data_IF_992181113409
#
_entry.id   IF_992181113409
#
_cell.length_a   1.000
_cell.length_b   1.000
_cell.length_c   1.000
_cell.angle_alpha   90.00
_cell.angle_beta   90.00
_cell.angle_gamma   90.00
#
_symmetry.space_group_name_H-M   'P 1'
#
loop_
_entity.id
_entity.type
_entity.pdbx_description
1 polymer ?
#
# COMPACT_ATOMS: atom_id res chain seq x y z
N UNK A 1 30.10 -33.98 52.19
CA UNK A 1 30.82 -32.50 52.02
C UNK A 1 30.92 -32.45 49.89
N UNK A 2 30.60 -33.41 49.24
CA UNK A 2 30.75 -33.03 48.02
C UNK A 2 29.33 -33.29 46.97
N UNK A 3 28.09 -33.46 47.79
CA UNK A 3 26.47 -33.38 47.33
C UNK A 3 26.14 -31.77 47.19
N UNK A 4 26.83 -30.83 48.45
CA UNK A 4 26.51 -29.74 48.26
C UNK A 4 26.83 -28.46 47.40
N UNK A 5 28.11 -28.92 46.85
CA UNK A 5 28.51 -28.36 45.84
C UNK A 5 28.12 -28.20 44.57
N UNK A 6 27.36 -29.37 44.17
CA UNK A 6 26.46 -29.29 42.71
C UNK A 6 25.57 -29.03 42.36
N UNK A 7 24.57 -28.78 44.02
CA UNK A 7 23.38 -27.99 43.72
C UNK A 7 23.21 -26.75 43.65
N UNK A 8 24.97 -26.18 44.17
CA UNK A 8 24.65 -24.33 43.81
C UNK A 8 25.23 -24.14 42.56
N UNK A 9 26.22 -24.93 41.71
CA UNK A 9 26.22 -24.97 40.57
C UNK A 9 25.12 -24.80 39.79
N UNK A 10 24.12 -25.60 39.93
CA UNK A 10 23.10 -25.68 39.16
C UNK A 10 21.83 -24.34 39.26
N UNK A 11 21.93 -24.06 40.38
CA UNK A 11 20.97 -22.87 40.63
C UNK A 11 21.32 -21.66 40.35
N UNK A 12 22.78 -21.36 40.06
CA UNK A 12 23.29 -20.14 39.41
C UNK A 12 22.95 -20.26 38.15
N UNK A 13 23.53 -21.25 37.17
CA UNK A 13 23.05 -21.32 36.09
C UNK A 13 22.25 -21.48 35.07
N UNK A 14 21.12 -21.97 35.86
CA UNK A 14 19.65 -21.58 35.75
C UNK A 14 18.96 -19.82 36.35
N UNK A 15 19.62 -19.29 36.73
CA UNK A 15 19.38 -17.83 36.95
C UNK A 15 20.17 -17.01 36.02
N UNK A 16 21.49 -17.43 35.79
CA UNK A 16 21.73 -16.36 34.33
C UNK A 16 21.26 -16.66 33.06
N UNK A 17 20.27 -17.91 33.26
CA UNK A 17 19.40 -17.89 31.89
C UNK A 17 18.45 -17.37 31.45
N UNK A 18 17.47 -16.22 32.58
CA UNK A 18 16.40 -15.61 32.89
C UNK A 18 16.79 -14.70 32.99
N UNK A 19 18.03 -14.29 32.72
CA UNK A 19 18.27 -12.52 32.74
C UNK A 19 18.08 -12.34 31.18
N UNK A 20 18.58 -13.00 30.31
CA UNK A 20 18.69 -12.52 28.95
C UNK A 20 17.16 -12.17 27.82
N UNK A 21 15.99 -12.41 28.49
CA UNK A 21 15.14 -12.00 28.13
C UNK A 21 15.00 -10.07 27.65
N UNK A 22 16.17 -9.85 26.89
CA UNK A 22 15.88 -8.98 26.17
C UNK A 22 14.39 -8.32 26.38
N UNK A 23 13.83 -7.60 26.73
CA UNK A 23 12.85 -6.55 26.47
C UNK A 23 13.14 -6.15 25.30
N UNK A 24 12.37 -6.65 23.86
CA UNK A 24 12.52 -5.94 22.55
C UNK A 24 11.80 -4.56 22.21
N UNK A 25 11.66 -3.77 23.16
CA UNK A 25 10.85 -2.57 23.04
C UNK A 25 10.11 -2.60 21.41
N UNK A 26 9.11 -2.63 21.35
CA UNK A 26 8.32 -2.99 20.35
C UNK A 26 8.60 -1.26 19.01
N UNK A 27 9.39 -1.82 17.81
CA UNK A 27 9.68 -0.52 17.55
C UNK A 27 8.29 0.37 17.41
N UNK A 28 8.40 1.41 17.48
CA UNK A 28 7.41 2.17 16.68
C UNK A 28 6.56 1.81 15.26
N UNK A 29 5.87 1.66 15.39
CA UNK A 29 5.09 1.09 14.01
C UNK A 29 4.59 2.27 13.31
N UNK A 30 5.04 3.16 11.87
CA UNK A 30 4.48 3.86 11.07
C UNK A 30 4.15 3.34 10.04
N UNK A 31 2.34 3.73 9.98
CA UNK A 31 1.66 3.44 8.81
C UNK A 31 2.06 4.48 8.07
N UNK A 32 2.11 4.53 6.68
CA UNK A 32 1.97 5.31 5.66
C UNK A 32 0.43 5.25 4.83
N UNK A 33 -0.20 6.02 4.28
CA UNK A 33 -1.25 6.12 3.60
C UNK A 33 -1.43 7.74 2.58
N UNK A 34 -1.46 7.16 1.21
CA UNK A 34 -1.23 8.35 0.88
C UNK A 34 -2.95 8.90 0.13
N UNK A 35 -3.20 10.02 0.62
CA UNK A 35 -4.98 10.65 1.13
C UNK A 35 -4.63 12.04 -0.39
N UNK A 36 -5.79 11.66 -1.29
CA UNK A 36 -6.11 12.82 -2.59
C UNK A 36 -7.54 13.08 -2.45
N UNK A 37 -7.45 14.36 -2.56
CA UNK A 37 -8.98 15.44 -2.62
C UNK A 37 -9.62 15.38 -3.84
N UNK A 38 -10.45 14.94 -4.14
CA UNK A 38 -10.94 14.71 -5.74
C UNK A 38 -12.44 14.86 -5.64
N UNK A 39 -12.93 15.30 -6.62
CA UNK A 39 -14.22 15.81 -6.64
C UNK A 39 -14.93 14.68 -6.98
N UNK A 40 -14.51 13.48 -7.64
CA UNK A 40 -15.55 12.43 -8.19
C UNK A 40 -15.56 11.19 -7.12
N UNK A 41 -15.85 11.13 -6.43
CA UNK A 41 -15.66 10.38 -5.26
C UNK A 41 -16.10 9.11 -5.18
N UNK A 42 -17.30 8.70 -6.18
CA UNK A 42 -18.07 7.68 -6.43
C UNK A 42 -17.96 7.31 -7.38
N UNK A 43 -17.07 7.89 -9.14
CA UNK A 43 -16.47 7.38 -9.66
C UNK A 43 -15.19 6.70 -9.47
N UNK A 44 -14.46 7.44 -8.74
CA UNK A 44 -13.14 6.42 -7.55
C UNK A 44 -13.66 5.35 -7.26
N UNK A 45 -14.27 5.29 -6.18
CA UNK A 45 -14.87 4.30 -5.68
C UNK A 45 -15.04 2.98 -6.61
N UNK A 46 -16.08 3.14 -7.67
CA UNK A 46 -16.21 2.65 -8.32
C UNK A 46 -15.16 2.11 -9.68
N UNK A 47 -14.31 3.13 -9.75
CA UNK A 47 -12.73 2.36 -10.50
C UNK A 47 -11.85 1.48 -10.08
N UNK A 48 -11.67 2.04 -8.35
CA UNK A 48 -10.63 1.31 -7.60
C UNK A 48 -11.28 -0.18 -7.32
N UNK A 49 -12.50 -0.15 -6.99
CA UNK A 49 -13.25 -1.63 -6.58
C UNK A 49 -13.03 -2.52 -7.63
N UNK A 50 -13.48 -1.85 -8.57
CA UNK A 50 -14.17 -3.04 -9.90
C UNK A 50 -13.00 -2.88 -10.99
N UNK A 51 -11.89 -2.02 -11.42
CA UNK A 51 -10.67 -2.26 -12.32
C UNK A 51 -9.45 -3.10 -11.57
N UNK A 52 -8.99 -2.10 -10.12
CA UNK A 52 -8.15 -2.73 -9.28
C UNK A 52 -8.59 -3.71 -7.65
N UNK A 53 -9.87 -4.23 -7.89
CA UNK A 53 -9.95 -5.44 -6.81
C UNK A 53 -9.97 -4.48 -5.64
N UNK A 54 -9.43 -3.21 -5.49
CA UNK A 54 -9.66 -3.41 -4.03
C UNK A 54 -11.00 -2.92 -3.43
N UNK A 55 -10.89 -3.26 -1.82
CA UNK A 55 -11.79 -3.54 -1.14
C UNK A 55 -11.97 -1.82 -0.21
N UNK A 56 -13.37 -1.69 0.43
CA UNK A 56 -13.53 -0.24 0.84
C UNK A 56 -13.05 -0.82 2.38
N UNK A 57 -12.33 -0.06 2.94
CA UNK A 57 -11.77 -0.06 4.29
C UNK A 57 -13.09 0.76 5.08
N UNK A 58 -13.00 1.94 4.64
CA UNK A 58 -14.22 2.64 5.49
C UNK A 58 -14.59 3.86 4.58
N UNK A 59 -15.94 4.47 4.80
CA UNK A 59 -16.79 5.11 4.02
C UNK A 59 -17.70 5.98 4.42
N UNK A 60 -17.84 7.47 4.44
CA UNK A 60 -18.62 7.92 4.86
C UNK A 60 -19.19 9.26 3.85
N UNK A 61 -19.69 10.27 4.21
CA UNK A 61 -20.30 11.12 2.48
C UNK A 61 -19.20 12.20 2.20
N UNK A 62 -17.76 12.39 2.71
CA UNK A 62 -17.13 12.64 2.37
C UNK A 62 -15.25 12.13 2.14
N UNK A 63 -15.06 11.21 2.54
CA UNK A 63 -14.06 10.46 2.90
C UNK A 63 -14.46 8.88 2.54
N UNK A 64 -13.33 8.30 1.81
CA UNK A 64 -13.39 7.03 1.12
C UNK A 64 -11.96 6.55 1.49
N UNK A 65 -11.83 5.57 2.32
CA UNK A 65 -10.38 4.57 2.28
C UNK A 65 -11.14 3.28 1.88
N UNK A 66 -9.71 2.79 0.69
CA UNK A 66 -9.54 1.78 0.26
C UNK A 66 -8.06 1.12 0.57
N UNK A 67 -8.36 -0.44 0.30
CA UNK A 67 -7.42 -1.44 0.74
C UNK A 67 -6.86 -2.31 -0.21
N UNK A 68 -5.96 -2.29 -0.57
CA UNK A 68 -5.43 -3.36 -1.57
C UNK A 68 -5.96 -5.15 -0.89
N UNK A 69 -6.21 -6.10 -1.59
CA UNK A 69 -6.45 -7.45 -0.68
C UNK A 69 -5.59 -7.97 0.37
N UNK A 70 -5.81 -8.36 0.69
CA UNK A 70 -5.09 -8.31 2.76
C UNK A 70 -5.04 -7.58 3.58
N UNK A 71 -5.23 -6.20 3.17
CA UNK A 71 -5.59 -5.01 4.22
C UNK A 71 -3.95 -4.34 4.33
N UNK A 72 -3.07 -4.60 3.19
CA UNK A 72 -1.16 -4.19 3.74
C UNK A 72 -1.47 -2.74 3.22
N UNK A 73 -1.98 -2.16 2.36
CA UNK A 73 -1.65 -1.22 1.67
C UNK A 73 -3.28 -0.44 1.95
N UNK A 74 -3.14 0.93 1.76
CA UNK A 74 -4.20 1.78 1.69
C UNK A 74 -4.09 2.94 0.99
N UNK A 75 -5.22 3.44 0.67
CA UNK A 75 -5.16 4.40 -0.30
C UNK A 75 -6.48 5.55 0.48
N UNK A 76 -6.48 6.65 0.38
CA UNK A 76 -7.80 7.33 0.99
C UNK A 76 -7.75 8.62 -0.02
N UNK A 77 -9.37 9.18 -0.18
CA UNK A 77 -9.61 9.93 -0.79
C UNK A 77 -10.92 11.09 0.09
N UNK A 78 -10.53 11.97 -0.48
CA UNK A 78 -11.32 13.12 0.58
C UNK A 78 -12.49 14.36 -0.72
N UNK A 79 -13.60 15.14 -0.20
CA UNK A 79 -13.99 15.51 -1.30
C UNK A 79 -13.25 17.04 -0.95
N UNK A 80 -13.17 17.48 -1.85
CA UNK A 80 -12.92 19.29 -1.70
C UNK A 80 -13.91 19.87 -1.08
N UNK A 81 -12.96 21.05 -0.04
CA UNK A 81 -13.82 22.28 0.89
C UNK A 81 -14.74 21.82 1.58
N UNK A 82 -14.73 20.41 1.99
CA UNK A 82 -15.54 20.16 2.82
C UNK A 82 -15.23 20.89 4.24
N UNK A 83 -16.23 21.15 5.05
CA UNK A 83 -16.30 22.17 6.66
C UNK A 83 -15.51 21.75 7.52
N UNK A 84 -15.26 20.27 7.62
CA UNK A 84 -14.17 19.94 8.67
C UNK A 84 -13.06 19.75 8.66
N UNK A 85 -12.29 20.27 7.68
CA UNK A 85 -11.82 20.30 6.93
C UNK A 85 -10.34 21.72 7.27
N UNK A 86 -9.10 21.28 7.43
CA UNK A 86 -8.03 22.76 7.60
C UNK A 86 -7.52 23.03 6.07
N UNK A 87 -7.66 24.68 6.05
CA UNK A 87 -7.55 24.81 4.44
C UNK A 87 -6.44 24.08 3.64
N UNK A 88 -5.34 23.50 4.56
CA UNK A 88 -4.38 22.52 3.88
C UNK A 88 -5.10 21.62 2.88
N UNK A 89 -6.11 20.83 3.47
CA UNK A 89 -6.79 19.53 2.98
C UNK A 89 -8.29 20.14 2.31
N UNK A 90 -8.34 21.59 1.59
CA UNK A 90 -9.61 22.11 0.94
C UNK A 90 -9.35 22.05 -0.26
N UNK A 91 -8.51 22.58 -0.94
CA UNK A 91 -8.08 22.24 -2.34
C UNK A 91 -8.03 21.16 -2.78
N UNK A 92 -8.35 20.89 -4.17
CA UNK A 92 -9.10 19.49 -4.79
C UNK A 92 -7.75 19.21 -5.73
N UNK A 93 -7.15 17.66 -5.70
CA UNK A 93 -5.99 17.96 -6.91
C UNK A 93 -5.91 18.15 -8.43
N UNK A 94 -5.16 18.58 -8.63
CA UNK A 94 -5.56 18.94 -10.10
C UNK A 94 -5.01 18.60 -11.17
N UNK A 95 -4.96 16.58 -10.86
CA UNK A 95 -4.51 16.09 -12.39
C UNK A 95 -3.04 15.66 -12.38
N UNK A 96 -2.56 16.23 -11.74
CA UNK A 96 -0.95 16.35 -12.08
C UNK A 96 -0.01 16.04 -10.85
N UNK A 97 1.23 15.82 -11.56
CA UNK A 97 2.42 15.40 -10.57
C UNK A 97 2.29 14.09 -9.81
N UNK A 98 1.10 13.14 -9.77
CA UNK A 98 1.06 12.52 -8.42
C UNK A 98 0.93 11.35 -9.56
N UNK A 99 1.25 9.87 -9.41
CA UNK A 99 1.29 8.74 -9.90
C UNK A 99 0.93 7.95 -8.64
N UNK A 100 0.55 6.78 -8.83
CA UNK A 100 0.52 5.12 -8.14
C UNK A 100 1.17 4.13 -8.89
N UNK A 101 1.77 3.44 -8.05
CA UNK A 101 2.49 2.00 -8.70
C UNK A 101 1.84 1.06 -8.05
N UNK A 102 1.57 0.39 -9.03
CA UNK A 102 1.13 -1.14 -8.19
C UNK A 102 1.71 -1.99 -8.62
N UNK A 103 2.38 -2.64 -7.83
CA UNK A 103 3.05 -3.69 -8.15
C UNK A 103 2.23 -5.56 -8.31
N UNK A 104 2.54 -6.06 -9.05
CA UNK A 104 1.83 -7.64 -9.46
C UNK A 104 2.51 -8.55 -9.88
N UNK A 105 2.14 -9.74 -9.68
CA UNK A 105 2.99 -11.01 -9.76
C UNK A 105 3.37 -10.84 -11.40
N UNK A 106 2.16 -11.00 -12.69
CA UNK A 106 2.00 -10.92 -13.77
C UNK A 106 1.13 -9.74 -14.42
N UNK A 107 2.07 -8.72 -15.08
CA UNK A 107 1.59 -7.70 -15.65
C UNK A 107 1.29 -7.18 -16.58
N UNK A 108 0.92 -9.28 -17.59
CA UNK A 108 0.64 -9.19 -18.51
C UNK A 108 -1.26 -9.67 -18.43
N UNK A 109 -1.26 -10.73 -17.61
CA UNK A 109 -2.39 -11.08 -17.31
C UNK A 109 -3.18 -9.92 -16.84
N UNK A 110 -3.05 -8.91 -15.96
CA UNK A 110 -3.63 -7.96 -15.69
C UNK A 110 -3.60 -6.54 -16.81
N UNK A 111 -2.72 -6.73 -17.91
CA UNK A 111 -2.78 -6.08 -18.91
C UNK A 111 -4.11 -6.44 -19.74
N UNK A 112 -4.32 -7.47 -20.24
CA UNK A 112 -5.19 -8.32 -20.67
C UNK A 112 -6.86 -7.83 -20.39
N UNK A 113 -6.74 -8.13 -19.11
CA UNK A 113 -7.80 -8.15 -17.85
C UNK A 113 -8.23 -6.43 -17.94
N UNK A 114 -7.88 -5.27 -18.11
CA UNK A 114 -8.15 -3.91 -18.51
C UNK A 114 -8.52 -3.91 -19.99
N UNK A 115 -7.70 -4.55 -21.15
CA UNK A 115 -8.14 -4.46 -22.00
C UNK A 115 -9.04 -4.72 -22.56
N UNK A 116 -9.77 -5.70 -22.06
CA UNK A 116 -11.43 -6.73 -22.13
C UNK A 116 -12.21 -5.47 -20.92
N UNK A 117 -12.09 -4.84 -20.30
CA UNK A 117 -12.42 -3.98 -19.70
C UNK A 117 -13.07 -2.73 -20.79
N UNK A 118 -12.23 -2.51 -21.14
CA UNK A 118 -12.06 -1.18 -21.97
C UNK A 118 -11.99 -0.22 -21.55
N UNK A 119 -10.79 -0.12 -20.71
CA UNK A 119 -9.85 0.52 -19.71
C UNK A 119 -9.23 1.16 -20.27
N UNK A 120 -9.33 3.12 -21.11
CA UNK A 120 -7.80 3.86 -21.78
C UNK A 120 -6.60 3.06 -21.16
N UNK A 121 -5.99 2.65 -21.83
CA UNK A 121 -4.38 2.76 -21.62
C UNK A 121 -3.86 3.40 -22.21
N UNK A 122 -3.01 4.16 -21.66
CA UNK A 122 -2.17 5.85 -21.64
C UNK A 122 -0.06 5.53 -22.07
N UNK A 123 -0.05 4.08 -21.21
CA UNK A 123 1.30 3.72 -21.55
C UNK A 123 0.88 2.34 -21.99
N UNK A 124 1.62 2.03 -23.49
CA UNK A 124 1.25 0.23 -23.53
C UNK A 124 2.42 -0.60 -22.74
N UNK A 125 2.20 -1.57 -22.72
CA UNK A 125 3.09 -2.58 -21.87
C UNK A 125 4.16 -2.45 -22.79
N UNK A 126 5.36 -2.88 -22.17
CA UNK A 126 6.62 -2.81 -22.20
C UNK A 126 7.60 -3.00 -21.44
N UNK A 127 8.92 -3.23 -22.27
CA UNK A 127 9.81 -3.97 -20.73
C UNK A 127 10.83 -2.28 -20.95
N UNK A 128 11.18 -2.19 -19.70
CA UNK A 128 12.01 -1.35 -19.53
C UNK A 128 13.72 -1.24 -19.71
N UNK A 129 14.42 -0.86 -19.61
CA UNK A 129 16.07 -1.02 -19.17
C UNK A 129 16.22 -1.59 -18.01
N UNK A 130 15.86 -0.78 -16.69
CA UNK A 130 16.65 -1.29 -15.68
C UNK A 130 15.45 -2.18 -15.13
N UNK A 131 14.94 -2.91 -15.68
CA UNK A 131 14.02 -4.38 -15.46
C UNK A 131 12.73 -4.40 -14.88
N UNK A 132 11.99 -2.97 -15.64
CA UNK A 132 9.85 -3.46 -14.99
C UNK A 132 9.86 -3.70 -16.64
N UNK A 133 8.51 -4.81 -16.48
CA UNK A 133 7.70 -4.68 -17.27
C UNK A 133 6.42 -4.14 -16.94
N UNK A 134 6.17 -2.98 -17.64
CA UNK A 134 4.66 -1.80 -17.13
C UNK A 134 4.16 -1.77 -18.21
N UNK A 135 3.02 -1.24 -17.79
CA UNK A 135 1.67 -0.57 -18.17
C UNK A 135 1.35 0.44 -17.90
N UNK A 136 0.75 1.65 -18.13
CA UNK A 136 -0.36 2.89 -17.25
C UNK A 136 -1.47 3.09 -17.65
N UNK A 137 -2.27 3.44 -16.59
CA UNK A 137 -3.84 3.84 -16.90
C UNK A 137 -4.21 5.36 -16.33
N UNK A 138 -4.84 5.89 -16.23
CA UNK A 138 -5.27 7.00 -15.65
C UNK A 138 -6.69 6.88 -14.95
N UNK A 139 -6.84 7.14 -13.62
CA UNK A 139 -7.97 7.40 -12.65
C UNK A 139 -9.18 8.31 -13.21
N UNK A 140 -10.27 8.50 -12.79
CA UNK A 140 -11.28 9.28 -13.16
C UNK A 140 -10.82 10.49 -12.56
N UNK A 141 -9.86 11.09 -11.84
CA UNK A 141 -9.76 12.11 -11.09
C UNK A 141 -7.97 12.64 -12.20
N UNK A 142 -7.59 11.66 -12.94
CA UNK A 142 -6.10 12.34 -13.91
C UNK A 142 -5.28 12.00 -13.33
N UNK A 143 -5.23 10.86 -11.95
CA UNK A 143 -4.38 9.97 -11.01
C UNK A 143 -3.91 8.82 -12.49
N UNK A 144 -2.61 9.39 -12.43
CA UNK A 144 -2.07 8.19 -13.38
C UNK A 144 -1.79 6.75 -12.20
N UNK A 145 -2.11 5.52 -13.20
CA UNK A 145 -1.91 4.36 -12.48
C UNK A 145 -0.70 3.42 -13.36
N UNK A 146 0.61 3.54 -12.60
CA UNK A 146 1.57 2.72 -13.24
C UNK A 146 1.03 1.10 -12.53
N UNK A 147 1.27 0.26 -13.71
CA UNK A 147 1.23 -1.47 -12.86
C UNK A 147 2.40 -1.90 -13.62
N UNK A 148 2.79 -2.82 -12.57
CA UNK A 148 4.66 -3.18 -12.67
C UNK A 148 4.81 -4.77 -12.40
N UNK A 149 5.55 -5.08 -13.02
CA UNK A 149 6.09 -6.57 -12.30
C UNK A 149 7.59 -6.13 -12.51
N UNK A 150 8.46 -5.83 -11.33
CA UNK A 150 9.82 -6.07 -11.35
C UNK A 150 10.19 -7.45 -11.75
N UNK A 151 11.30 -7.33 -12.91
CA UNK A 151 12.16 -8.43 -13.15
C UNK A 151 13.83 -8.06 -12.57
N UNK A 152 14.30 -8.63 -11.62
CA UNK A 152 15.46 -8.59 -11.06
C UNK A 152 16.62 -8.41 -12.51
N UNK A 153 17.72 -7.23 -12.57
CA UNK A 153 18.18 -7.08 -13.35
C UNK A 153 19.41 -8.00 -14.01
N UNK A 154 19.61 -8.73 -14.95
CA UNK A 154 20.21 -9.98 -15.31
C UNK A 154 21.62 -8.90 -15.09
N UNK A 155 22.29 -10.01 -13.78
CA UNK A 155 23.36 -9.86 -13.50
C UNK A 155 24.56 -10.02 -14.65
#
# INVERSE_FOLDING_TARGET
MRKIIILFGVVTTLLCLLIFSVNAQPKPSMKLNAGFIIPKIQETKKFYTTVLQMEVAFENEFYLLLQTAGGTDQISFLLPNHESQQPLFKPAFVGKGAYLTIEVANVDEVYEKIKKMKIPVVIPIRDEPWGDRHFAIVDPNGIGIDIVTHTPPTR
#
